data_IF_119785722302
#
_entry.id   IF_119785722302
#
_cell.length_a   1.000
_cell.length_b   1.000
_cell.length_c   1.000
_cell.angle_alpha   90.00
_cell.angle_beta   90.00
_cell.angle_gamma   90.00
#
_symmetry.space_group_name_H-M   'P 1'
#
loop_
_entity.id
_entity.type
_entity.pdbx_description
1 polymer ?
#
# COMPACT_ATOMS: atom_id res chain seq x y z
N UNK A 1 -17.11 -24.54 -2.14
CA UNK A 1 -17.73 -23.88 -2.81
C UNK A 1 -18.41 -22.55 -2.51
N UNK A 2 -19.28 -22.67 -1.05
CA UNK A 2 -19.82 -21.46 -1.26
C UNK A 2 -18.90 -20.50 -0.66
N UNK A 3 -17.42 -20.38 -0.22
CA UNK A 3 -16.67 -19.54 -0.34
C UNK A 3 -16.05 -18.74 -1.90
N UNK A 4 -16.19 -19.46 -2.54
CA UNK A 4 -15.12 -19.37 -4.22
C UNK A 4 -16.63 -18.44 -4.50
N UNK A 5 -17.85 -18.22 -4.51
CA UNK A 5 -18.59 -17.96 -4.81
C UNK A 5 -19.01 -16.50 -4.37
N UNK A 6 -19.05 -15.94 -3.00
CA UNK A 6 -18.76 -14.74 -2.56
C UNK A 6 -17.36 -14.22 -2.73
N UNK A 7 -16.40 -14.91 -2.85
CA UNK A 7 -15.02 -13.76 -3.23
C UNK A 7 -15.05 -13.88 -4.81
N UNK A 8 -15.61 -14.55 -5.19
CA UNK A 8 -15.76 -14.19 -7.15
C UNK A 8 -16.81 -12.79 -7.11
N UNK A 9 -17.62 -12.38 -6.43
CA UNK A 9 -18.84 -11.85 -6.19
C UNK A 9 -17.95 -10.05 -5.84
N UNK A 10 -16.75 -10.66 -5.29
CA UNK A 10 -16.02 -9.19 -5.11
C UNK A 10 -15.10 -9.25 -6.21
N UNK A 11 -14.61 -9.49 -6.70
CA UNK A 11 -13.53 -9.32 -7.78
C UNK A 11 -14.26 -8.45 -8.59
N UNK A 12 -13.32 -7.69 -9.21
CA UNK A 12 -13.88 -6.55 -10.00
C UNK A 12 -13.15 -7.33 -11.39
N UNK A 13 -14.63 -6.85 -12.97
CA UNK A 13 -13.81 -7.48 -14.21
C UNK A 13 -15.28 -8.50 -14.77
N UNK A 14 -15.21 -8.23 -16.38
CA UNK A 14 -16.26 -8.76 -17.27
C UNK A 14 -15.83 -10.17 -17.35
N UNK A 15 -14.88 -10.76 -17.18
CA UNK A 15 -14.47 -12.46 -16.87
C UNK A 15 -14.90 -12.60 -15.68
N UNK A 16 -15.14 -12.19 -14.70
CA UNK A 16 -15.97 -12.63 -13.84
C UNK A 16 -17.30 -12.55 -13.49
N UNK A 17 -17.66 -11.57 -14.00
CA UNK A 17 -19.29 -11.65 -14.60
C UNK A 17 -19.73 -13.19 -15.24
N UNK A 18 -19.01 -13.11 -16.30
CA UNK A 18 -18.95 -14.44 -17.09
C UNK A 18 -19.13 -15.66 -16.86
N UNK A 19 -18.17 -15.76 -15.78
CA UNK A 19 -17.71 -16.97 -14.89
C UNK A 19 -19.34 -16.99 -14.06
N UNK A 20 -19.45 -15.90 -13.78
CA UNK A 20 -21.04 -16.16 -12.43
C UNK A 20 -21.95 -16.14 -13.54
N UNK A 21 -22.14 -16.40 -14.51
CA UNK A 21 -23.50 -16.51 -15.46
C UNK A 21 -23.12 -17.56 -15.78
N UNK A 22 -22.36 -18.10 -16.10
CA UNK A 22 -22.23 -19.30 -17.03
C UNK A 22 -22.26 -20.70 -15.70
N UNK A 23 -21.65 -19.96 -14.53
CA UNK A 23 -22.16 -20.50 -13.04
C UNK A 23 -23.54 -21.31 -12.70
N UNK A 24 -24.45 -19.75 -13.26
CA UNK A 24 -25.87 -19.60 -12.93
C UNK A 24 -26.50 -20.47 -13.90
N UNK A 25 -25.73 -20.53 -15.34
CA UNK A 25 -26.88 -21.39 -16.26
C UNK A 25 -26.20 -22.95 -16.05
N UNK A 26 -25.49 -22.99 -15.83
CA UNK A 26 -25.04 -24.76 -15.11
C UNK A 26 -26.16 -25.55 -13.96
N UNK A 27 -25.85 -24.26 -12.89
CA UNK A 27 -26.80 -24.78 -11.73
C UNK A 27 -28.34 -24.95 -12.10
N UNK A 28 -29.05 -24.04 -12.62
CA UNK A 28 -30.30 -23.95 -13.20
C UNK A 28 -30.67 -25.28 -14.06
N UNK A 29 -29.46 -26.05 -14.96
CA UNK A 29 -29.50 -27.01 -15.98
C UNK A 29 -29.37 -28.19 -14.90
N UNK A 30 -28.70 -28.37 -13.99
CA UNK A 30 -28.12 -29.44 -12.87
C UNK A 30 -29.88 -29.53 -11.77
N UNK A 31 -30.14 -28.45 -11.18
CA UNK A 31 -31.21 -27.97 -10.59
C UNK A 31 -32.54 -29.11 -10.57
N UNK A 32 -32.23 -29.93 -11.22
CA UNK A 32 -33.46 -31.24 -11.26
C UNK A 32 -32.93 -32.41 -9.99
N UNK A 33 -31.89 -32.33 -9.58
CA UNK A 33 -31.53 -33.24 -9.22
C UNK A 33 -30.90 -33.66 -7.56
N UNK A 34 -30.51 -32.36 -7.29
CA UNK A 34 -29.62 -31.89 -6.08
C UNK A 34 -30.53 -31.20 -5.31
N UNK A 35 -30.98 -31.39 -4.28
CA UNK A 35 -31.57 -30.24 -2.91
C UNK A 35 -30.41 -29.38 -2.28
N UNK A 36 -29.31 -29.28 -3.05
CA UNK A 36 -28.73 -27.49 -2.72
C UNK A 36 -28.26 -27.18 -3.48
N UNK A 37 -29.33 -26.73 -5.03
CA UNK A 37 -29.17 -26.38 -5.94
C UNK A 37 -29.52 -25.18 -6.04
N UNK A 38 -30.84 -24.59 -4.90
CA UNK A 38 -31.39 -23.77 -4.65
C UNK A 38 -30.64 -22.86 -4.35
N UNK A 39 -30.03 -23.42 -2.84
CA UNK A 39 -28.84 -21.92 -2.14
C UNK A 39 -27.96 -21.52 -2.96
N UNK A 40 -27.82 -22.28 -3.95
CA UNK A 40 -26.20 -22.00 -4.71
C UNK A 40 -26.83 -20.75 -5.63
N UNK A 41 -27.88 -21.18 -6.08
CA UNK A 41 -28.47 -20.36 -7.33
C UNK A 41 -28.71 -18.57 -6.69
N UNK A 42 -29.82 -18.97 -5.60
CA UNK A 42 -29.93 -18.15 -5.32
C UNK A 42 -28.62 -16.88 -4.50
N UNK A 43 -27.20 -17.55 -4.12
CA UNK A 43 -26.28 -16.82 -4.16
C UNK A 43 -25.41 -16.28 -5.24
N UNK A 44 -25.97 -17.03 -6.06
CA UNK A 44 -25.26 -16.44 -7.23
C UNK A 44 -26.12 -15.51 -8.13
N UNK A 45 -27.43 -15.41 -7.95
CA UNK A 45 -28.29 -14.25 -8.49
C UNK A 45 -28.05 -13.61 -7.75
N UNK A 46 -27.63 -13.62 -5.89
CA UNK A 46 -27.72 -12.18 -5.20
C UNK A 46 -26.42 -11.51 -5.63
N UNK A 47 -25.58 -12.32 -6.20
CA UNK A 47 -23.82 -11.79 -6.48
C UNK A 47 -24.00 -10.91 -7.82
N UNK A 48 -24.87 -11.72 -8.83
CA UNK A 48 -25.19 -10.91 -10.19
C UNK A 48 -26.21 -9.57 -9.64
N UNK A 49 -27.05 -9.41 -9.20
CA UNK A 49 -27.61 -8.34 -8.85
C UNK A 49 -27.04 -6.93 -8.05
N UNK A 50 -25.95 -7.30 -7.23
CA UNK A 50 -25.51 -6.41 -6.46
C UNK A 50 -24.29 -5.92 -7.60
N UNK A 51 -23.83 -6.41 -8.36
CA UNK A 51 -22.91 -5.87 -9.84
C UNK A 51 -23.48 -5.03 -10.49
N UNK A 52 -24.96 -5.50 -10.96
CA UNK A 52 -26.22 -5.26 -11.66
C UNK A 52 -26.33 -3.51 -10.47
N UNK A 53 -26.67 -3.57 -9.48
CA UNK A 53 -27.20 -2.14 -8.46
C UNK A 53 -25.50 -1.30 -8.88
N UNK A 54 -24.44 -1.72 -8.37
CA UNK A 54 -23.12 -1.01 -9.01
C UNK A 54 -23.03 -0.67 -10.17
N UNK A 55 -23.55 -1.28 -11.35
CA UNK A 55 -23.16 -0.73 -12.55
C UNK A 55 -23.80 -0.23 -13.30
N UNK A 56 -25.53 -0.07 -12.92
CA UNK A 56 -26.05 0.89 -13.22
C UNK A 56 -25.89 2.75 -12.39
N UNK A 57 -25.18 3.15 -13.23
CA UNK A 57 -25.09 4.83 -13.26
C UNK A 57 -26.46 5.28 -12.87
N UNK A 58 -26.61 5.66 -11.31
CA UNK A 58 -27.92 6.23 -11.06
C UNK A 58 -27.28 7.56 -11.80
N UNK A 59 -28.56 8.06 -13.01
CA UNK A 59 -28.44 9.19 -13.73
C UNK A 59 -28.15 10.57 -12.75
N UNK A 60 -27.16 10.39 -12.36
CA UNK A 60 -26.91 11.86 -12.22
C UNK A 60 -26.41 12.82 -12.37
N UNK A 61 -27.42 13.91 -12.28
CA UNK A 61 -27.33 15.64 -12.64
C UNK A 61 -25.96 15.90 -11.91
N UNK A 62 -24.74 15.44 -12.98
CA UNK A 62 -23.57 16.24 -12.87
C UNK A 62 -23.29 17.51 -12.53
N UNK A 63 -22.92 17.30 -11.12
CA UNK A 63 -22.27 19.04 -10.98
C UNK A 63 -21.13 18.31 -11.88
N UNK A 64 -20.29 19.40 -12.37
CA UNK A 64 -19.07 19.61 -13.23
C UNK A 64 -18.29 19.17 -12.14
N UNK A 65 -17.59 17.76 -12.38
CA UNK A 65 -16.21 17.37 -12.06
C UNK A 65 -15.15 18.83 -11.95
N UNK A 66 -15.10 19.02 -10.65
CA UNK A 66 -13.56 19.89 -10.53
C UNK A 66 -12.75 19.19 -11.70
N UNK A 67 -11.82 20.17 -12.54
CA UNK A 67 -11.16 18.80 -13.16
C UNK A 67 -10.03 18.87 -12.66
N UNK A 68 -9.61 17.87 -13.10
CA UNK A 68 -8.67 16.62 -12.05
C UNK A 68 -6.94 17.56 -12.74
N UNK A 69 -6.72 17.55 -11.71
CA UNK A 69 -5.27 18.44 -11.86
C UNK A 69 -3.76 17.07 -11.96
N UNK A 70 -2.84 17.56 -12.60
CA UNK A 70 -1.58 16.60 -13.01
C UNK A 70 -0.40 17.49 -12.92
N UNK A 71 0.32 16.86 -11.76
CA UNK A 71 1.59 17.47 -11.77
C UNK A 71 2.49 16.63 -11.95
N UNK A 72 3.39 17.24 -12.48
CA UNK A 72 5.04 16.43 -12.89
C UNK A 72 5.94 16.90 -11.58
N UNK A 73 6.38 16.07 -11.17
CA UNK A 73 7.22 16.05 -10.00
C UNK A 73 8.44 15.19 -9.60
N UNK A 74 9.15 16.02 -8.92
CA UNK A 74 10.91 15.30 -8.94
C UNK A 74 11.16 16.13 -7.43
N UNK A 75 11.98 14.93 -6.47
CA UNK A 75 12.44 15.41 -5.22
C UNK A 75 11.51 15.55 -4.47
N UNK A 76 11.39 16.79 -3.57
CA UNK A 76 10.63 17.87 -2.61
C UNK A 76 9.36 18.20 -2.93
N UNK A 77 9.05 18.12 -4.76
CA UNK A 77 7.84 18.37 -5.36
C UNK A 77 6.67 17.49 -4.36
N UNK A 78 6.68 16.20 -4.37
CA UNK A 78 5.62 15.39 -3.53
C UNK A 78 5.13 16.09 -2.12
N UNK A 79 6.10 16.44 -1.34
CA UNK A 79 5.45 16.72 -0.02
C UNK A 79 5.27 17.79 -0.15
N UNK A 80 5.88 18.84 -1.06
CA UNK A 80 5.26 20.08 -1.03
C UNK A 80 3.61 20.41 -1.91
N UNK A 81 3.02 19.29 -2.47
CA UNK A 81 1.96 19.47 -3.03
C UNK A 81 1.16 18.78 -1.68
N UNK A 82 1.29 17.79 -0.53
CA UNK A 82 0.60 17.18 -0.14
C UNK A 82 0.57 18.22 1.06
N UNK A 83 1.71 19.07 1.04
CA UNK A 83 1.56 20.06 2.32
C UNK A 83 0.24 21.32 2.03
N UNK A 84 0.14 21.40 0.47
CA UNK A 84 -0.63 22.21 0.35
C UNK A 84 -1.96 21.78 -0.01
N UNK A 85 -2.39 20.35 0.10
CA UNK A 85 -3.57 19.88 -0.27
C UNK A 85 -3.63 20.28 1.82
N UNK A 86 -3.01 20.10 2.80
CA UNK A 86 -3.41 19.95 3.88
C UNK A 86 -3.59 21.29 3.87
N UNK A 87 -3.10 22.34 3.56
CA UNK A 87 -3.23 23.57 4.39
C UNK A 87 -4.64 24.65 3.31
N UNK A 88 -4.95 23.96 2.53
CA UNK A 88 -6.01 23.91 1.82
C UNK A 88 -7.34 23.34 2.16
N UNK A 89 -7.25 22.63 3.39
CA UNK A 89 -8.32 21.63 4.32
C UNK A 89 -8.65 20.51 2.34
N UNK A 90 -7.79 20.32 1.64
CA UNK A 90 -8.46 19.87 0.40
C UNK A 90 -9.38 18.29 0.21
N UNK A 91 -10.52 17.94 -0.12
CA UNK A 91 -10.98 16.89 0.09
C UNK A 91 -11.10 16.34 -1.08
N UNK A 92 -10.58 14.99 -1.56
CA UNK A 92 -10.14 14.13 -2.96
C UNK A 92 -9.30 12.89 -2.81
N UNK A 93 -9.30 12.48 -4.20
CA UNK A 93 -8.54 11.55 -3.94
C UNK A 93 -6.72 11.94 -5.15
N UNK A 94 -6.03 11.37 -4.58
CA UNK A 94 -4.40 11.71 -5.27
C UNK A 94 -3.57 10.27 -5.92
N UNK A 95 -3.44 10.18 -7.02
CA UNK A 95 -2.94 9.28 -7.52
C UNK A 95 -1.58 9.85 -7.39
N UNK A 96 -0.48 8.83 -7.24
CA UNK A 96 1.05 9.21 -7.48
C UNK A 96 1.12 7.91 -7.94
N UNK A 97 2.25 8.54 -8.98
CA UNK A 97 2.74 7.55 -10.10
C UNK A 97 4.60 7.38 -10.27
N UNK A 98 5.34 7.11 -9.71
CA UNK A 98 6.23 6.68 -9.92
C UNK A 98 7.09 5.94 -10.91
N UNK A 99 7.73 6.81 -11.78
CA UNK A 99 8.13 6.59 -13.23
C UNK A 99 9.50 5.52 -13.28
N UNK A 100 10.29 5.47 -12.47
CA UNK A 100 11.35 5.06 -12.29
C UNK A 100 11.18 3.92 -11.36
N UNK A 101 10.70 3.28 -10.55
CA UNK A 101 10.40 2.49 -9.60
C UNK A 101 9.26 1.74 -9.98
N UNK A 102 8.22 2.46 -11.10
CA UNK A 102 6.76 1.47 -11.10
C UNK A 102 5.82 1.20 -10.17
N UNK A 103 5.98 2.35 -9.31
CA UNK A 103 4.76 2.52 -7.83
C UNK A 103 3.74 3.09 -8.70
N UNK A 104 2.95 2.54 -7.47
CA UNK A 104 1.85 3.41 -7.96
C UNK A 104 0.93 3.61 -6.60
N UNK A 105 0.99 4.45 -5.64
CA UNK A 105 0.21 5.04 -4.55
C UNK A 105 -0.77 5.31 -4.52
N UNK A 106 -2.06 5.55 -3.91
CA UNK A 106 -3.76 6.21 -4.28
C UNK A 106 -3.59 6.69 -2.33
N UNK A 107 -3.66 8.04 -2.39
CA UNK A 107 -4.01 8.80 -1.07
C UNK A 107 -5.66 9.18 -1.39
N UNK A 108 -6.39 9.39 0.17
CA UNK A 108 -7.82 9.56 0.10
C UNK A 108 -7.48 10.85 1.32
N UNK A 109 -7.99 12.05 1.16
CA UNK A 109 -7.77 13.45 1.72
C UNK A 109 -9.17 13.62 2.10
N UNK A 110 -9.06 14.08 3.02
CA UNK A 110 -11.10 14.52 3.76
C UNK A 110 -10.40 15.78 4.57
N UNK A 111 -10.85 17.24 4.52
CA UNK A 111 -10.66 18.62 4.95
C UNK A 111 -9.00 18.52 5.23
N UNK A 112 -8.21 18.35 4.55
CA UNK A 112 -6.86 18.04 4.60
C UNK A 112 -6.06 16.95 5.73
N UNK A 113 -6.93 16.22 6.38
CA UNK A 113 -6.55 14.82 6.60
C UNK A 113 -6.09 13.74 5.72
N UNK A 114 -5.61 12.70 5.93
CA UNK A 114 -5.48 11.38 5.62
C UNK A 114 -5.92 10.38 5.95
N UNK A 115 -7.62 10.46 4.85
CA UNK A 115 -8.49 9.26 5.07
C UNK A 115 -7.97 7.80 5.14
N UNK A 116 -7.19 7.62 3.89
CA UNK A 116 -6.73 6.79 3.74
C UNK A 116 -5.21 7.12 2.65
N UNK A 117 -4.29 5.96 2.77
CA UNK A 117 -3.16 5.69 1.62
C UNK A 117 -3.13 4.19 1.64
N UNK A 118 -2.15 4.03 0.42
CA UNK A 118 -2.52 2.50 -0.28
C UNK A 118 -0.83 2.81 -0.68
N UNK A 119 0.12 1.85 -1.17
CA UNK A 119 1.23 1.73 -1.53
C UNK A 119 1.38 0.12 -1.91
N UNK A 120 0.59 -0.61 -2.79
CA UNK A 120 1.42 -2.02 -3.45
C UNK A 120 0.42 -2.64 -1.94
N UNK A 121 1.46 -3.26 -0.90
CA UNK A 121 0.61 -3.75 0.28
C UNK A 121 0.33 -3.35 1.29
N UNK A 122 1.05 -2.10 1.29
CA UNK A 122 1.23 -1.12 2.85
C UNK A 122 0.00 -0.30 2.74
N UNK A 123 -0.81 0.21 3.97
CA UNK A 123 -1.70 0.70 3.75
C UNK A 123 -1.46 2.01 5.33
N UNK A 124 -2.43 3.58 5.29
CA UNK A 124 -2.39 4.22 6.11
C UNK A 124 -0.87 5.19 6.26
N UNK A 125 -0.97 5.07 7.38
CA UNK A 125 0.48 6.27 7.40
C UNK A 125 1.86 5.51 6.91
N UNK A 126 1.97 3.79 6.40
CA UNK A 126 3.40 3.91 6.11
C UNK A 126 3.21 3.51 5.13
N UNK A 127 2.25 3.40 4.12
CA UNK A 127 2.33 4.24 2.69
C UNK A 127 2.61 5.60 2.71
N UNK A 128 2.09 6.19 3.54
CA UNK A 128 2.71 7.64 3.05
C UNK A 128 3.81 7.61 3.43
N UNK A 129 4.40 7.22 4.44
CA UNK A 129 5.49 7.02 4.85
C UNK A 129 6.76 7.03 3.57
N UNK A 130 6.55 5.39 2.98
CA UNK A 130 7.00 4.86 2.20
C UNK A 130 7.19 5.56 1.10
N UNK A 131 6.19 6.04 0.86
CA UNK A 131 6.01 7.24 -0.51
C UNK A 131 6.63 8.17 -0.78
N UNK A 132 6.79 9.17 0.70
CA UNK A 132 8.07 10.09 0.76
C UNK A 132 8.96 9.94 1.11
N UNK A 133 9.39 8.58 1.42
CA UNK A 133 10.89 7.90 1.45
C UNK A 133 11.85 7.56 0.08
N UNK A 134 10.78 7.58 -0.40
CA UNK A 134 11.04 6.11 -1.80
C UNK A 134 11.11 6.83 -2.81
N UNK A 135 9.89 8.44 -2.86
CA UNK A 135 9.61 9.00 -4.53
C UNK A 135 10.64 9.81 -5.02
N UNK A 136 11.19 9.39 -6.13
CA UNK A 136 12.24 10.43 -6.87
C UNK A 136 12.08 11.65 -7.83
N UNK A 137 11.16 10.61 -8.81
CA UNK A 137 10.11 10.97 -9.51
C UNK A 137 9.11 10.84 -10.65
N UNK A 138 8.17 11.24 -10.74
CA UNK A 138 6.81 10.92 -11.40
C UNK A 138 5.64 11.66 -11.59
N UNK A 139 4.73 11.39 -11.94
CA UNK A 139 3.25 11.83 -11.50
C UNK A 139 2.37 12.21 -10.74
N UNK A 140 1.47 12.80 -10.46
CA UNK A 140 0.50 13.01 -9.51
C UNK A 140 -0.72 13.40 -9.95
N UNK A 141 -1.78 12.50 -9.87
CA UNK A 141 -2.77 13.31 -10.38
C UNK A 141 -3.91 13.38 -9.11
N UNK A 142 -4.48 14.87 -9.30
CA UNK A 142 -5.37 15.01 -8.01
C UNK A 142 -6.75 14.99 -8.46
N UNK A 143 -7.51 14.59 -7.62
CA UNK A 143 -8.76 14.64 -8.32
C UNK A 143 -10.12 15.18 -7.15
N UNK A 144 -10.36 16.29 -6.83
CA UNK A 144 -11.14 17.04 -5.96
C UNK A 144 -12.45 16.31 -5.94
N UNK A 145 -12.62 15.85 -4.65
CA UNK A 145 -14.12 15.41 -4.75
C UNK A 145 -15.28 16.64 -3.69
N UNK A 146 -16.12 17.07 -4.22
CA UNK A 146 -16.87 17.74 -3.46
C UNK A 146 -17.76 16.75 -2.33
N UNK A 147 -17.87 17.21 -1.16
CA UNK A 147 -18.15 16.71 -0.08
C UNK A 147 -19.26 15.81 0.14
N UNK A 148 -20.26 15.99 -1.19
CA UNK A 148 -21.52 15.00 -1.26
C UNK A 148 -21.20 13.50 -0.85
N UNK A 149 -19.73 13.16 -0.82
CA UNK A 149 -20.02 11.69 -0.32
C UNK A 149 -19.40 11.35 1.13
N UNK A 150 -19.93 11.65 2.10
CA UNK A 150 -20.58 10.83 3.44
C UNK A 150 -20.02 9.72 3.14
N UNK A 151 -19.02 8.50 2.82
CA UNK A 151 -18.68 7.48 3.14
C UNK A 151 -19.36 7.16 4.50
N UNK A 152 -20.18 6.82 4.94
CA UNK A 152 -20.23 6.15 6.70
C UNK A 152 -19.37 4.93 6.17
N UNK A 153 -18.00 5.11 6.50
CA UNK A 153 -17.05 4.17 6.63
C UNK A 153 -16.59 4.35 8.45
N UNK A 154 -17.37 3.44 9.27
CA UNK A 154 -17.13 3.51 10.83
C UNK A 154 -15.30 3.44 10.89
N UNK A 155 -14.93 4.60 11.52
CA UNK A 155 -13.82 5.18 12.40
C UNK A 155 -12.46 4.45 11.30
N UNK A 156 -12.61 5.06 10.25
CA UNK A 156 -11.03 5.23 9.77
C UNK A 156 -10.51 6.48 10.56
N UNK A 157 -9.72 6.20 11.11
CA UNK A 157 -8.82 7.02 12.34
C UNK A 157 -8.43 7.73 11.27
N UNK A 158 -8.38 9.16 10.60
CA UNK A 158 -7.98 10.09 10.19
C UNK A 158 -6.66 10.71 10.85
N UNK A 159 -5.42 11.07 10.27
CA UNK A 159 -4.62 11.72 10.67
C UNK A 159 -4.14 13.15 10.01
N UNK A 160 -3.82 13.59 10.58
CA UNK A 160 -3.27 15.02 10.18
C UNK A 160 -2.49 14.90 9.20
N UNK A 161 -2.37 15.63 7.90
CA UNK A 161 -1.27 15.22 6.62
C UNK A 161 -0.50 15.93 6.67
N UNK A 162 -0.72 17.24 7.33
CA UNK A 162 0.63 17.75 7.83
C UNK A 162 1.50 17.49 8.67
N UNK A 163 1.50 16.89 9.54
CA UNK A 163 2.17 16.11 10.93
C UNK A 163 2.78 14.54 10.31
N UNK A 164 2.37 14.23 9.08
CA UNK A 164 2.57 13.12 8.62
C UNK A 164 3.69 13.48 7.76
N UNK A 165 3.84 14.49 7.24
CA UNK A 165 4.62 14.91 5.82
C UNK A 165 5.91 15.32 6.62
N UNK A 166 5.54 16.09 7.67
CA UNK A 166 7.09 16.23 8.78
C UNK A 166 7.81 15.14 8.97
N UNK A 167 7.10 14.26 9.41
CA UNK A 167 7.73 13.01 9.69
C UNK A 167 8.02 12.66 8.65
N UNK A 168 7.46 12.08 7.94
CA UNK A 168 7.67 11.23 6.67
C UNK A 168 9.24 11.84 6.10
N UNK A 169 9.12 13.52 6.20
CA UNK A 169 10.69 14.02 5.56
C UNK A 169 11.96 13.51 6.53
N UNK A 170 11.72 13.33 8.12
CA UNK A 170 12.47 13.67 9.14
C UNK A 170 12.86 11.80 8.83
N UNK A 171 12.05 11.33 8.74
CA UNK A 171 12.78 9.97 8.42
C UNK A 171 13.04 9.21 6.34
N UNK A 172 12.49 10.20 6.00
CA UNK A 172 13.62 10.54 4.84
C UNK A 172 15.30 10.35 5.21
N UNK A 173 15.05 11.66 5.81
CA UNK A 173 16.65 12.25 5.71
C UNK A 173 17.57 10.99 6.44
N UNK A 174 16.72 10.40 7.76
CA UNK A 174 17.39 9.71 8.31
C UNK A 174 17.67 8.45 7.94
N UNK A 175 16.88 7.67 6.37
CA UNK A 175 16.60 6.96 6.21
C UNK A 175 18.09 6.80 5.35
N UNK A 176 18.38 8.36 4.85
CA UNK A 176 19.07 8.34 3.94
C UNK A 176 20.63 7.69 4.12
N UNK A 177 20.88 8.63 5.25
CA UNK A 177 21.88 8.72 6.53
C UNK A 177 22.02 7.51 6.45
N UNK A 178 20.71 6.55 6.91
CA UNK A 178 21.20 5.11 7.38
C UNK A 178 21.80 4.13 6.17
N UNK A 179 21.31 4.54 4.69
CA UNK A 179 21.89 3.82 3.43
C UNK A 179 23.21 4.47 3.29
N UNK A 180 23.69 5.76 3.65
CA UNK A 180 25.28 5.66 3.76
C UNK A 180 26.23 5.10 4.48
N UNK A 181 25.66 4.65 5.44
CA UNK A 181 26.29 3.76 6.90
C UNK A 181 26.12 2.25 6.10
N UNK A 182 24.96 1.79 5.45
CA UNK A 182 24.64 0.94 5.79
C UNK A 182 24.19 0.56 4.32
N UNK A 183 25.41 0.44 3.12
CA UNK A 183 24.83 0.41 1.63
C UNK A 183 23.46 -0.54 0.98
N UNK A 184 22.97 0.13 -0.19
CA UNK A 184 21.73 -0.93 -0.54
C UNK A 184 22.10 -2.54 -1.21
N UNK A 185 23.58 -2.87 -1.37
CA UNK A 185 23.93 -3.76 -1.61
C UNK A 185 25.28 -4.54 -0.91
N UNK A 186 25.11 -3.84 0.99
CA UNK A 186 25.86 -4.90 1.57
C UNK A 186 25.11 -6.13 1.70
N UNK A 187 26.35 -7.08 2.03
CA UNK A 187 25.54 -8.55 2.54
C UNK A 187 25.78 -8.50 3.91
N UNK A 188 25.51 -9.36 4.79
CA UNK A 188 25.42 -9.19 6.25
C UNK A 188 25.58 -10.76 6.53
N UNK A 189 26.63 -10.88 7.71
CA UNK A 189 26.52 -11.63 8.51
C UNK A 189 25.93 -11.68 9.83
N UNK A 190 25.39 -12.92 10.28
CA UNK A 190 24.70 -12.60 11.97
C UNK A 190 25.95 -13.06 12.90
N UNK A 191 26.25 -12.44 13.90
CA UNK A 191 27.52 -12.40 14.75
C UNK A 191 26.82 -13.33 16.11
N UNK A 192 25.67 -13.02 16.48
CA UNK A 192 24.42 -13.76 17.38
C UNK A 192 23.06 -14.59 16.91
N UNK A 193 22.86 -15.37 17.69
CA UNK A 193 21.91 -16.02 17.55
C UNK A 193 20.21 -15.64 17.21
N UNK A 194 20.03 -13.94 17.80
CA UNK A 194 19.01 -13.07 18.23
C UNK A 194 19.69 -11.86 18.09
N UNK A 195 19.14 -10.96 17.82
CA UNK A 195 19.10 -9.77 17.95
C UNK A 195 18.76 -8.90 19.36
N UNK A 196 19.28 -7.87 20.09
CA UNK A 196 18.76 -7.20 20.65
C UNK A 196 18.01 -6.21 19.59
N UNK A 197 16.59 -6.60 20.70
CA UNK A 197 15.54 -5.57 19.76
C UNK A 197 15.65 -3.73 19.84
N UNK A 198 15.23 -3.09 18.79
CA UNK A 198 15.70 -1.60 18.66
C UNK A 198 14.69 -1.30 19.99
N UNK A 199 15.53 -0.15 20.97
CA UNK A 199 14.65 0.50 21.74
C UNK A 199 13.03 1.27 21.24
N UNK A 200 12.94 1.61 20.63
CA UNK A 200 11.96 2.54 19.84
C UNK A 200 10.93 1.51 19.17
N UNK A 201 11.74 -0.08 18.22
CA UNK A 201 10.65 -0.95 17.97
C UNK A 201 10.22 -1.13 18.68
N UNK A 202 8.60 -1.40 18.88
CA UNK A 202 8.14 -2.43 19.65
C UNK A 202 7.04 -3.66 18.87
N UNK A 203 7.21 -3.74 17.53
CA UNK A 203 6.89 -5.18 16.89
C UNK A 203 7.81 -6.12 16.87
N UNK A 204 7.73 -6.71 17.66
CA UNK A 204 8.42 -7.94 17.53
C UNK A 204 8.54 -8.67 16.35
N UNK A 205 7.42 -8.73 15.49
CA UNK A 205 7.74 -9.90 14.33
C UNK A 205 8.18 -9.08 12.97
N UNK A 206 7.83 -7.57 13.45
CA UNK A 206 8.80 -7.08 12.47
C UNK A 206 10.30 -7.03 12.23
N UNK A 207 10.25 -6.85 13.92
CA UNK A 207 12.07 -7.26 14.21
C UNK A 207 12.64 -8.80 14.03
N UNK A 208 11.79 -9.46 14.16
CA UNK A 208 12.12 -11.02 13.91
C UNK A 208 12.37 -11.03 12.34
N UNK A 209 11.02 -10.66 11.57
CA UNK A 209 11.19 -10.57 9.65
C UNK A 209 12.47 -10.10 9.63
N UNK A 210 12.51 -8.75 9.83
CA UNK A 210 13.73 -8.31 9.18
C UNK A 210 15.21 -8.83 9.72
N UNK A 211 15.42 -9.66 10.83
CA UNK A 211 16.86 -10.54 11.00
C UNK A 211 16.48 -11.70 10.53
N UNK A 212 15.37 -11.95 10.36
CA UNK A 212 15.43 -13.41 8.98
C UNK A 212 15.84 -12.67 7.95
N UNK A 213 15.73 -11.92 7.04
CA UNK A 213 15.64 -11.97 5.92
C UNK A 213 17.40 -11.46 5.57
N UNK A 214 17.70 -10.40 6.82
CA UNK A 214 19.69 -10.32 6.87
C UNK A 214 20.11 -11.12 7.01
N UNK A 215 20.18 -12.29 7.96
CA UNK A 215 20.98 -13.65 8.17
C UNK A 215 20.92 -14.54 6.98
N UNK A 216 19.49 -14.47 6.38
CA UNK A 216 19.82 -15.39 4.88
C UNK A 216 21.09 -14.47 4.01
N UNK A 217 21.09 -13.56 4.34
CA UNK A 217 22.39 -12.74 3.23
C UNK A 217 21.50 -12.03 2.36
N UNK A 218 20.40 -11.60 2.85
CA UNK A 218 19.45 -10.66 1.23
C UNK A 218 20.15 -9.49 1.92
N UNK A 219 20.38 -8.40 0.90
CA UNK A 219 21.24 -7.06 1.31
C UNK A 219 19.69 -6.04 1.44
N UNK A 220 20.01 -4.93 2.53
CA UNK A 220 19.23 -4.09 2.89
C UNK A 220 17.93 -3.36 1.81
N UNK A 221 18.51 -3.18 0.94
CA UNK A 221 17.36 -3.15 -0.46
C UNK A 221 16.65 -4.58 -0.67
N UNK A 222 16.79 -5.47 -0.38
CA UNK A 222 16.12 -6.88 -0.55
C UNK A 222 15.56 -6.61 0.20
N UNK A 223 15.73 -6.82 2.01
CA UNK A 223 15.04 -6.41 2.74
C UNK A 223 13.93 -5.34 2.97
N UNK A 224 14.46 -4.40 2.70
CA UNK A 224 13.60 -3.56 2.30
C UNK A 224 11.86 -3.98 1.33
N UNK A 225 11.87 -4.62 0.38
CA UNK A 225 11.34 -4.95 -0.29
C UNK A 225 10.27 -6.29 -0.12
N UNK A 226 11.21 -7.26 1.04
CA UNK A 226 10.57 -8.62 1.45
C UNK A 226 9.52 -8.40 2.25
N UNK A 227 9.84 -7.42 3.75
CA UNK A 227 9.78 -7.19 4.93
C UNK A 227 8.04 -6.49 4.55
N UNK A 228 7.26 -6.52 5.07
CA UNK A 228 6.08 -5.52 4.63
C UNK A 228 5.84 -4.32 5.44
N UNK A 229 6.81 -3.69 5.76
CA UNK A 229 6.81 -2.55 6.41
C UNK A 229 7.77 -1.33 5.64
N UNK A 230 7.58 0.06 6.34
CA UNK A 230 7.72 1.27 6.01
C UNK A 230 9.40 0.88 5.71
N UNK A 231 10.33 1.32 4.45
CA UNK A 231 11.46 0.93 4.04
C UNK A 231 12.54 1.92 5.75
N UNK A 232 12.25 3.00 5.53
CA UNK A 232 13.13 3.53 6.96
C UNK A 232 12.99 2.87 8.64
N UNK A 233 11.70 1.85 8.82
CA UNK A 233 11.59 1.03 9.78
C UNK A 233 12.83 -0.66 9.96
N UNK A 234 13.02 -0.93 8.30
CA UNK A 234 13.89 -1.87 8.34
C UNK A 234 15.06 -1.39 7.81
N UNK A 235 15.20 -0.36 7.23
CA UNK A 235 16.77 0.37 7.32
C UNK A 235 17.93 0.67 8.48
N UNK A 236 16.57 1.30 9.97
CA UNK A 236 16.64 1.41 10.79
C UNK A 236 17.36 0.01 11.74
N UNK A 237 16.57 -0.61 11.90
CA UNK A 237 16.89 -1.94 11.96
C UNK A 237 18.48 -2.48 12.16
N UNK A 238 18.58 -2.61 10.92
CA UNK A 238 19.57 -2.97 10.12
C UNK A 238 20.63 -2.37 10.40
N UNK A 239 20.89 -1.01 10.71
CA UNK A 239 21.78 -0.16 11.00
C UNK A 239 22.41 0.06 12.57
N UNK A 240 20.99 -0.11 13.22
CA UNK A 240 21.25 -0.32 14.72
C UNK A 240 22.03 -2.13 14.84
N UNK A 241 21.98 -2.81 14.37
CA UNK A 241 22.33 -4.09 14.40
C UNK A 241 23.75 -4.63 14.42
N UNK A 242 23.87 -3.57 13.05
CA UNK A 242 25.57 -3.40 12.87
C UNK A 242 26.00 -2.62 13.59
N UNK A 243 25.91 -1.54 14.19
CA UNK A 243 26.08 -0.57 15.23
C UNK A 243 26.44 -1.22 16.75
N UNK A 244 25.53 -2.18 17.15
CA UNK A 244 25.84 -3.39 17.86
C UNK A 244 26.55 -4.65 17.68
N UNK A 245 26.90 -4.63 16.37
CA UNK A 245 27.91 -5.46 15.93
C UNK A 245 27.14 -7.02 15.90
N UNK A 246 25.96 -6.85 16.20
CA UNK A 246 25.16 -8.00 15.93
C UNK A 246 25.27 -8.72 14.86
N UNK A 247 25.05 -7.64 13.70
CA UNK A 247 25.29 -7.94 11.81
C UNK A 247 26.73 -7.70 11.50
N UNK A 248 27.64 -8.23 10.93
CA UNK A 248 28.80 -7.64 10.29
C UNK A 248 28.54 -7.61 8.75
N UNK A 249 29.31 -6.56 8.46
CA UNK A 249 29.33 -6.64 6.67
C UNK A 249 30.05 -7.30 5.92
N UNK A 250 29.63 -7.87 4.92
CA UNK A 250 30.89 -9.47 4.68
C UNK A 250 31.02 -8.63 3.72
N UNK A 251 32.21 -8.66 3.26
CA UNK A 251 32.87 -8.44 1.87
C UNK A 251 32.45 -8.87 0.52
N UNK A 252 31.36 -9.19 -0.11
CA UNK A 252 31.64 -9.89 -1.31
C UNK A 252 32.89 -9.61 -2.11
N UNK A 253 33.52 -10.93 -1.87
CA UNK A 253 35.19 -10.65 -2.50
C UNK A 253 35.00 -10.71 -4.15
N UNK A 254 34.97 -9.41 -3.97
CA UNK A 254 35.42 -9.28 -6.10
C UNK A 254 35.89 -10.83 -6.44
N UNK A 255 35.08 -11.54 -7.08
CA UNK A 255 35.38 -12.74 -8.14
C UNK A 255 36.50 -12.24 -8.94
N UNK A 256 37.71 -12.48 -8.50
CA UNK A 256 38.98 -12.08 -9.79
C UNK A 256 38.62 -13.12 -10.70
N UNK A 257 37.99 -12.74 -11.40
CA UNK A 257 38.04 -13.41 -13.18
C UNK A 257 39.68 -14.12 -13.31
#
# INVERSE_FOLDING_TARGET
MKEAILALGQLPGRKVEQALLTLQQSLRAEASGYEDSGVYLERVTSALARRESVSKPARRTRTPLAASETYRMSGDGLPSLLHELAETHASGSLLVEDGQRGMTALLTLREGMLAAARLGALVGADALFTLIETFDSGTAVWSPQPEARRVTEKSVQAFELRELVVEGLRRRDEWELARAIVPDDSAFAARTDAPRPHPEEKDGLLTRDVWEAAVVGHSPKTCEKLVPADAYRVRRLLLYWAEEGALEEVLLGTKTS
#
